data_IF_518229040313
#
_entry.id   IF_518229040313
#
_cell.length_a   1.000
_cell.length_b   1.000
_cell.length_c   1.000
_cell.angle_alpha   90.00
_cell.angle_beta   90.00
_cell.angle_gamma   90.00
#
_symmetry.space_group_name_H-M   'P 1'
#
loop_
_entity.id
_entity.type
_entity.pdbx_description
1 polymer ?
#
# COMPACT_ATOMS: atom_id res chain seq x y z
N UNK A 1 -11.01 -14.70 -56.70
CA UNK A 1 -11.08 -13.49 -56.28
C UNK A 1 -11.46 -13.25 -54.93
N UNK A 2 -12.82 -13.98 -54.73
CA UNK A 2 -13.96 -13.62 -53.31
C UNK A 2 -13.69 -14.03 -52.33
N UNK A 3 -13.26 -15.40 -52.19
CA UNK A 3 -13.06 -16.36 -51.08
C UNK A 3 -11.20 -15.35 -50.34
N UNK A 4 -10.26 -14.48 -51.30
CA UNK A 4 -8.86 -14.11 -50.31
C UNK A 4 -9.46 -12.54 -49.76
N UNK A 5 -10.70 -12.23 -50.48
CA UNK A 5 -11.01 -10.83 -49.65
C UNK A 5 -11.84 -11.51 -48.62
N UNK A 6 -12.78 -12.55 -48.41
CA UNK A 6 -12.72 -12.93 -47.41
C UNK A 6 -12.32 -13.06 -46.28
N UNK A 7 -11.19 -13.87 -46.52
CA UNK A 7 -9.86 -14.71 -45.72
C UNK A 7 -9.26 -12.85 -45.05
N UNK A 8 -8.80 -12.28 -46.03
CA UNK A 8 -8.12 -10.95 -45.63
C UNK A 8 -9.37 -10.58 -44.51
N UNK A 9 -10.63 -10.16 -44.76
CA UNK A 9 -11.52 -9.57 -43.71
C UNK A 9 -11.93 -10.65 -42.31
N UNK A 10 -11.36 -11.44 -42.32
CA UNK A 10 -11.48 -12.45 -41.10
C UNK A 10 -10.54 -11.95 -40.41
N UNK A 11 -9.09 -12.01 -41.21
CA UNK A 11 -7.84 -11.88 -40.42
C UNK A 11 -7.40 -10.32 -39.99
N UNK A 12 -8.11 -9.70 -40.61
CA UNK A 12 -8.43 -8.20 -39.97
C UNK A 12 -9.23 -8.10 -38.94
N UNK A 13 -10.15 -9.18 -38.83
CA UNK A 13 -11.48 -9.09 -37.71
C UNK A 13 -10.59 -9.08 -36.56
N UNK A 14 -9.72 -10.43 -36.52
CA UNK A 14 -9.04 -10.87 -35.80
C UNK A 14 -7.91 -10.38 -34.64
N UNK A 15 -7.35 -9.53 -35.43
CA UNK A 15 -6.79 -8.57 -35.07
C UNK A 15 -6.75 -7.28 -33.96
N UNK A 16 -8.45 -6.91 -34.15
CA UNK A 16 -8.36 -5.89 -33.44
C UNK A 16 -9.85 -6.46 -32.12
N UNK A 17 -8.97 -7.71 -31.71
CA UNK A 17 -9.88 -8.36 -30.25
C UNK A 17 -8.89 -7.61 -29.14
N UNK A 18 -9.98 -6.34 -29.31
CA UNK A 18 -9.79 -6.04 -27.92
C UNK A 18 -8.70 -5.97 -26.90
N UNK A 19 -7.51 -5.24 -27.20
CA UNK A 19 -6.55 -5.12 -25.98
C UNK A 19 -7.37 -4.37 -24.96
N UNK A 20 -7.74 -4.96 -24.11
CA UNK A 20 -7.98 -3.82 -22.97
C UNK A 20 -6.92 -3.92 -21.95
N UNK A 21 -6.57 -2.69 -22.43
CA UNK A 21 -5.12 -2.34 -21.77
C UNK A 21 -5.81 -1.73 -20.62
N UNK A 22 -5.83 -2.84 -19.17
CA UNK A 22 -6.28 -2.56 -18.18
C UNK A 22 -5.40 -1.56 -17.57
N UNK A 23 -5.73 -0.06 -17.45
CA UNK A 23 -4.85 0.63 -16.96
C UNK A 23 -4.55 0.60 -15.11
N UNK A 24 -5.85 0.12 -14.74
CA UNK A 24 -5.53 -0.44 -13.28
C UNK A 24 -5.96 -1.71 -13.01
N UNK A 25 -5.87 -2.01 -11.29
CA UNK A 25 -6.64 -3.12 -11.10
C UNK A 25 -7.34 -2.62 -9.67
N UNK A 26 -8.26 -2.86 -9.24
CA UNK A 26 -9.30 -2.26 -7.86
C UNK A 26 -10.06 -3.33 -7.38
N UNK A 27 -10.16 -2.89 -6.28
CA UNK A 27 -10.86 -3.61 -4.97
C UNK A 27 -11.48 -2.70 -4.57
N UNK A 28 -13.55 -2.74 -4.41
CA UNK A 28 -13.91 -1.61 -3.89
C UNK A 28 -14.09 -2.89 -2.13
N UNK A 29 -14.32 -1.80 -0.83
CA UNK A 29 -14.25 -2.20 -0.17
C UNK A 29 -15.00 -1.39 0.99
N UNK A 30 -14.88 -1.62 2.72
CA UNK A 30 -15.14 -0.01 3.30
C UNK A 30 -14.08 -0.04 3.98
N UNK A 31 -13.55 1.43 4.31
CA UNK A 31 -12.12 1.90 5.03
C UNK A 31 -12.16 0.93 6.62
N UNK A 32 -11.08 1.04 6.94
CA UNK A 32 -10.61 0.41 8.49
C UNK A 32 -11.28 1.63 9.69
N UNK A 33 -11.98 1.37 10.33
CA UNK A 33 -12.22 2.02 11.81
C UNK A 33 -10.91 2.11 12.61
N UNK A 34 -10.19 1.32 12.60
CA UNK A 34 -8.70 1.99 13.33
C UNK A 34 -7.78 1.24 12.92
N UNK A 35 -7.30 1.95 12.59
CA UNK A 35 -6.02 2.45 11.35
C UNK A 35 -4.61 1.94 12.12
N UNK A 36 -4.64 2.57 13.35
CA UNK A 36 -3.26 2.23 14.35
C UNK A 36 -3.29 0.87 14.76
N UNK A 37 -4.32 -0.28 15.37
CA UNK A 37 -4.52 -1.10 15.82
C UNK A 37 -4.09 -2.15 14.57
N UNK A 38 -3.18 -2.74 14.36
CA UNK A 38 -3.18 -3.51 13.13
C UNK A 38 -3.59 -4.64 13.67
N UNK A 39 -4.53 -5.25 14.42
CA UNK A 39 -4.83 -6.20 15.29
C UNK A 39 -6.26 -5.91 14.66
N UNK A 40 -6.48 -5.03 14.61
CA UNK A 40 -8.01 -4.37 14.17
C UNK A 40 -8.78 -4.26 13.04
N UNK A 41 -9.20 -5.19 12.14
CA UNK A 41 -9.63 -5.51 10.87
C UNK A 41 -11.29 -4.88 10.48
N UNK A 42 -11.83 -4.18 11.69
CA UNK A 42 -13.01 -3.78 12.17
C UNK A 42 -13.42 -2.58 10.64
N UNK A 43 -14.50 -2.63 9.80
CA UNK A 43 -14.66 -1.85 9.04
C UNK A 43 -15.42 -0.50 9.48
N UNK A 44 -15.46 0.71 9.11
CA UNK A 44 -16.00 1.91 9.30
C UNK A 44 -16.97 1.66 7.80
N UNK A 45 -18.27 2.29 8.20
CA UNK A 45 -19.29 2.32 7.46
C UNK A 45 -18.67 3.33 5.47
N UNK A 46 -17.71 3.87 5.56
CA UNK A 46 -17.44 4.85 4.68
C UNK A 46 -16.77 3.52 3.14
N UNK A 47 -17.46 3.39 2.33
CA UNK A 47 -16.72 2.43 1.19
C UNK A 47 -15.34 3.73 0.38
N UNK A 48 -14.69 2.35 0.38
CA UNK A 48 -13.11 3.09 -0.53
C UNK A 48 -12.84 2.23 -1.37
N UNK A 49 -11.97 3.00 -2.70
CA UNK A 49 -11.98 1.98 -3.44
C UNK A 49 -10.07 1.82 -3.32
N UNK A 50 -9.32 1.29 -2.89
CA UNK A 50 -8.20 0.65 -3.27
C UNK A 50 -8.16 0.23 -5.35
N UNK A 51 -7.10 1.23 -5.40
CA UNK A 51 -6.91 0.79 -6.63
C UNK A 51 -4.96 1.19 -6.99
N UNK A 52 -4.97 0.32 -7.92
CA UNK A 52 -3.35 0.46 -8.54
C UNK A 52 -3.44 1.06 -10.22
N UNK A 53 -3.12 2.37 -10.51
CA UNK A 53 -3.19 2.96 -11.35
C UNK A 53 -1.60 2.26 -12.27
N UNK A 54 -1.37 2.12 -13.35
CA UNK A 54 -0.02 2.40 -13.95
C UNK A 54 0.14 3.56 -14.50
N UNK A 55 1.21 4.02 -13.68
CA UNK A 55 1.75 5.00 -14.06
C UNK A 55 3.09 4.79 -15.23
N UNK A 56 3.93 3.31 -15.33
CA UNK A 56 4.90 3.63 -16.36
C UNK A 56 5.13 1.93 -16.43
N UNK A 57 4.97 1.68 -17.42
CA UNK A 57 5.59 0.33 -18.09
C UNK A 57 7.44 -0.02 -18.20
N UNK A 58 8.25 -0.07 -17.28
CA UNK A 58 9.43 -0.14 -17.06
C UNK A 58 10.25 -1.57 -18.00
N UNK A 59 9.18 -2.38 -18.53
CA UNK A 59 9.62 -3.66 -19.26
C UNK A 59 10.02 -4.60 -18.90
N UNK A 60 10.10 -5.80 -19.09
CA UNK A 60 10.65 -6.86 -18.64
C UNK A 60 9.21 -7.33 -17.24
N UNK A 61 8.17 -7.06 -17.58
CA UNK A 61 7.45 -7.16 -16.61
C UNK A 61 7.25 -6.20 -15.19
N UNK A 62 8.07 -4.96 -15.29
CA UNK A 62 7.85 -4.26 -14.07
C UNK A 62 7.24 -2.91 -14.20
N UNK A 63 6.09 -2.89 -13.50
CA UNK A 63 5.95 -1.67 -13.71
C UNK A 63 5.77 -0.29 -12.72
N UNK A 64 5.88 0.60 -12.94
CA UNK A 64 5.38 1.54 -11.32
C UNK A 64 3.82 1.92 -11.54
N UNK A 65 3.42 1.66 -10.31
CA UNK A 65 1.72 2.46 -9.79
C UNK A 65 1.67 3.03 -8.77
N UNK A 66 0.57 3.67 -9.16
CA UNK A 66 0.07 4.74 -8.05
C UNK A 66 -0.96 3.85 -7.26
N UNK A 67 -1.27 3.96 -5.86
CA UNK A 67 -2.07 3.51 -5.16
C UNK A 67 -2.62 4.53 -4.42
N UNK A 68 -4.14 4.82 -4.74
CA UNK A 68 -4.90 5.67 -3.73
C UNK A 68 -6.22 5.16 -2.92
N UNK A 69 -6.71 5.31 -2.30
CA UNK A 69 -7.55 4.78 -1.46
C UNK A 69 -7.12 3.97 -0.71
N UNK A 70 -5.85 2.91 -0.38
CA UNK A 70 -5.42 1.94 0.71
C UNK A 70 -5.41 0.10 0.14
N UNK A 71 -4.54 -0.47 0.96
CA UNK A 71 -4.57 -1.48 1.05
C UNK A 71 -5.26 -2.34 1.77
N UNK A 72 -6.25 -3.44 1.21
CA UNK A 72 -6.97 -4.40 2.36
C UNK A 72 -5.93 -4.72 3.52
N UNK A 73 -6.50 -4.41 4.31
CA UNK A 73 -6.35 -4.87 5.79
C UNK A 73 -7.18 -6.05 6.49
N UNK A 74 -6.62 -7.40 7.04
CA UNK A 74 -7.25 -8.45 7.59
C UNK A 74 -5.96 -9.47 8.46
N UNK A 75 -6.61 -10.12 8.92
CA UNK A 75 -5.62 -10.74 10.06
C UNK A 75 -6.28 -12.15 9.46
N UNK A 76 -5.08 -13.05 10.17
CA UNK A 76 -4.91 -14.05 10.14
C UNK A 76 -5.83 -14.82 11.00
N UNK A 77 -6.57 -16.18 10.03
CA UNK A 77 -8.35 -16.47 11.01
C UNK A 77 -9.31 -15.47 11.39
N UNK A 78 -9.38 -14.26 10.75
CA UNK A 78 -10.66 -13.64 10.43
C UNK A 78 -11.07 -13.23 8.81
N UNK A 79 -12.21 -13.06 8.59
CA UNK A 79 -13.30 -13.27 7.47
C UNK A 79 -13.45 -11.17 7.45
N UNK A 80 -13.61 -11.01 8.32
CA UNK A 80 -13.29 -9.37 7.59
C UNK A 80 -12.30 -8.87 7.14
N UNK A 81 -12.54 -7.89 6.17
CA UNK A 81 -11.73 -7.17 5.44
C UNK A 81 -12.11 -5.70 5.82
N UNK A 82 -10.89 -4.78 5.79
CA UNK A 82 -11.40 -3.48 5.88
C UNK A 82 -10.04 -2.77 4.88
N UNK A 83 -10.49 -1.79 3.95
CA UNK A 83 -9.63 -0.72 3.69
C UNK A 83 -8.34 0.00 4.10
N UNK A 84 -7.31 -0.07 4.53
CA UNK A 84 -6.62 0.75 5.18
C UNK A 84 -5.80 2.11 4.67
N UNK A 85 -6.56 3.62 4.30
CA UNK A 85 -6.01 4.42 3.43
C UNK A 85 -4.59 4.73 4.55
N UNK A 86 -5.20 5.24 6.04
CA UNK A 86 -3.79 6.10 6.50
C UNK A 86 -2.34 4.87 6.65
N UNK A 87 -2.14 4.49 6.81
CA UNK A 87 -0.91 3.40 7.10
C UNK A 87 -0.27 3.03 5.77
N UNK A 88 -1.32 2.44 4.51
CA UNK A 88 -0.72 2.17 3.49
C UNK A 88 -0.25 3.55 2.44
N UNK A 89 -0.97 4.50 2.85
CA UNK A 89 -0.46 5.90 2.13
C UNK A 89 0.66 5.99 2.97
N UNK A 90 0.16 7.12 4.09
CA UNK A 90 1.28 7.12 4.98
C UNK A 90 0.66 9.24 4.63
N UNK A 91 2.11 9.58 5.05
CA UNK A 91 2.09 10.91 5.35
C UNK A 91 3.28 11.45 4.92
N UNK A 92 2.64 13.19 4.22
CA UNK A 92 4.19 13.59 3.44
C UNK A 92 4.40 15.14 4.47
N UNK A 93 5.47 15.49 4.43
CA UNK A 93 5.58 17.09 4.87
C UNK A 93 6.85 17.56 4.93
N UNK A 94 7.66 18.22 4.42
CA UNK A 94 8.88 19.14 4.63
C UNK A 94 8.34 20.45 5.59
N UNK A 95 9.11 20.44 6.77
CA UNK A 95 8.42 21.43 8.36
C UNK A 95 8.78 22.64 7.23
N UNK A 96 10.02 23.13 6.70
CA UNK A 96 10.25 24.41 5.93
C UNK A 96 9.36 24.71 5.13
N UNK A 97 8.33 23.65 4.34
CA UNK A 97 7.46 24.11 2.84
C UNK A 97 6.15 23.88 3.07
N UNK A 98 5.79 22.83 3.50
CA UNK A 98 4.08 22.13 4.22
C UNK A 98 3.61 23.00 5.67
N UNK A 99 4.93 22.47 6.16
CA UNK A 99 4.37 22.42 7.65
C UNK A 99 4.04 22.07 7.89
N UNK A 100 3.13 21.37 8.95
CA UNK A 100 2.86 20.36 9.33
C UNK A 100 2.46 19.15 8.38
N UNK A 101 2.89 18.33 8.93
CA UNK A 101 2.63 17.12 7.92
C UNK A 101 1.30 16.64 7.66
N UNK A 102 0.85 16.24 6.12
CA UNK A 102 -0.36 15.95 5.65
C UNK A 102 -0.67 14.70 5.40
N UNK A 103 -1.69 13.82 5.38
CA UNK A 103 -1.49 12.59 4.93
C UNK A 103 -1.95 12.93 2.94
N UNK A 104 -1.51 11.73 2.62
CA UNK A 104 -1.32 11.82 1.18
C UNK A 104 -2.27 10.97 0.51
N UNK A 105 -2.66 11.79 -0.78
CA UNK A 105 -4.22 11.18 -1.64
C UNK A 105 -3.50 9.92 -2.27
N UNK A 106 -2.25 9.77 -2.67
CA UNK A 106 -1.61 8.54 -3.45
C UNK A 106 -0.43 8.61 -3.12
N UNK A 107 0.23 7.18 -3.44
CA UNK A 107 1.72 6.75 -3.26
C UNK A 107 2.28 6.33 -4.15
N UNK A 108 3.30 6.00 -4.49
CA UNK A 108 3.96 5.38 -5.71
C UNK A 108 4.34 3.70 -5.24
N UNK A 109 4.04 2.71 -6.02
CA UNK A 109 4.25 1.86 -5.87
C UNK A 109 4.97 0.90 -7.03
N UNK A 110 5.83 -0.03 -6.81
CA UNK A 110 6.71 -1.26 -7.88
C UNK A 110 5.63 -2.80 -7.98
N UNK A 111 5.64 -2.56 -9.27
CA UNK A 111 5.17 -3.86 -9.42
C UNK A 111 6.13 -4.94 -10.34
N UNK A 112 5.66 -6.17 -9.88
CA UNK A 112 6.46 -7.23 -10.97
C UNK A 112 5.49 -7.93 -11.62
N UNK A 113 5.30 -8.06 -12.63
CA UNK A 113 4.10 -9.64 -12.80
C UNK A 113 4.79 -10.32 -13.70
N UNK A 114 5.12 -11.64 -13.16
CA UNK A 114 5.55 -13.09 -14.20
C UNK A 114 4.54 -13.28 -15.13
N UNK A 115 3.60 -13.05 -15.49
CA UNK A 115 2.17 -13.86 -16.03
C UNK A 115 1.31 -14.84 -15.41
N UNK A 116 2.17 -15.05 -14.16
CA UNK A 116 0.68 -15.57 -13.30
C UNK A 116 0.75 -15.10 -12.00
N UNK A 117 1.83 -14.44 -11.72
CA UNK A 117 1.76 -14.17 -9.96
C UNK A 117 2.00 -12.51 -9.98
N UNK A 118 1.36 -11.65 -9.65
CA UNK A 118 2.08 -10.48 -9.56
C UNK A 118 1.87 -9.85 -7.93
N UNK A 119 3.42 -9.43 -7.90
CA UNK A 119 3.48 -8.55 -6.96
C UNK A 119 3.26 -7.07 -6.74
N UNK A 120 3.22 -6.30 -5.84
CA UNK A 120 3.28 -4.84 -5.36
C UNK A 120 3.84 -4.87 -4.15
N UNK A 121 4.76 -3.73 -4.07
CA UNK A 121 5.54 -3.02 -3.28
C UNK A 121 4.73 -1.96 -2.80
N UNK A 122 4.43 -1.26 -1.68
CA UNK A 122 4.53 0.26 -1.07
C UNK A 122 4.99 0.07 -0.25
N UNK A 123 5.54 1.36 -0.08
CA UNK A 123 6.16 2.18 1.11
C UNK A 123 5.48 3.18 1.45
N UNK A 124 5.29 3.26 2.99
CA UNK A 124 4.88 4.32 3.57
C UNK A 124 5.17 4.68 5.17
N UNK A 125 5.32 6.22 5.09
CA UNK A 125 5.38 6.60 6.66
C UNK A 125 4.35 7.35 7.20
N UNK A 126 3.93 6.43 8.25
CA UNK A 126 3.00 7.01 9.17
C UNK A 126 4.13 7.65 10.39
N UNK A 127 3.18 9.28 10.73
CA UNK A 127 3.74 9.78 11.80
C UNK A 127 2.17 9.86 12.99
N UNK A 128 2.80 9.72 13.96
CA UNK A 128 1.85 9.94 15.55
C UNK A 128 1.55 11.04 15.45
N UNK A 129 2.11 12.13 15.29
CA UNK A 129 2.28 13.72 15.24
C UNK A 129 1.74 14.46 16.92
N UNK A 130 2.95 13.18 17.51
CA UNK A 130 2.43 13.88 19.07
C UNK A 130 3.51 14.36 19.93
N UNK A 131 4.12 14.93 19.00
CA UNK A 131 5.02 16.17 18.95
C UNK A 131 4.58 17.60 20.01
N UNK A 132 5.08 17.69 20.78
CA UNK A 132 4.41 19.08 21.56
C UNK A 132 5.44 20.22 22.03
N UNK A 133 5.47 20.86 22.01
CA UNK A 133 6.52 21.99 22.69
C UNK A 133 5.97 22.35 24.19
N UNK A 134 6.14 22.23 25.19
CA UNK A 134 5.40 22.15 26.14
C UNK A 134 6.46 23.64 26.86
N UNK A 135 5.46 24.64 27.24
CA UNK A 135 5.22 25.93 27.13
C UNK A 135 5.99 26.22 28.54
N UNK A 136 6.31 25.96 29.51
CA UNK A 136 6.43 25.44 31.11
C UNK A 136 8.25 25.14 31.35
N UNK A 137 8.42 24.27 30.53
CA UNK A 137 9.49 23.28 31.03
C UNK A 137 10.39 23.10 29.42
N UNK A 138 11.58 23.05 29.23
CA UNK A 138 12.71 23.11 27.99
C UNK A 138 12.66 21.27 27.80
N UNK A 139 11.41 20.87 27.58
CA UNK A 139 10.96 19.16 27.46
C UNK A 139 10.63 19.43 25.83
N UNK A 140 11.48 18.81 24.98
CA UNK A 140 10.47 18.33 23.87
C UNK A 140 10.08 17.03 23.62
N UNK A 141 8.26 16.36 23.11
CA UNK A 141 8.24 15.44 23.28
C UNK A 141 8.11 15.14 21.84
N UNK A 142 8.68 14.11 21.67
CA UNK A 142 9.21 13.46 20.22
C UNK A 142 8.11 12.72 19.85
N UNK A 143 7.71 13.04 17.80
CA UNK A 143 6.61 12.16 17.65
C UNK A 143 7.22 10.52 16.92
N UNK A 144 6.75 9.28 16.97
CA UNK A 144 6.84 8.66 16.58
C UNK A 144 6.86 8.55 14.78
N UNK A 145 7.65 8.33 14.49
CA UNK A 145 7.47 7.52 13.02
C UNK A 145 7.72 6.15 12.66
N UNK A 146 6.54 5.84 11.53
CA UNK A 146 6.96 4.73 11.18
C UNK A 146 6.82 4.28 9.98
N UNK A 147 7.96 3.55 9.68
CA UNK A 147 8.13 3.30 8.06
C UNK A 147 7.58 2.02 7.55
N UNK A 148 6.25 1.93 6.82
CA UNK A 148 5.62 0.48 6.88
C UNK A 148 6.34 0.30 5.24
N UNK A 149 6.53 -0.93 5.50
CA UNK A 149 6.47 -1.85 3.60
C UNK A 149 5.36 -2.98 3.25
N UNK A 150 4.49 -2.70 2.75
CA UNK A 150 3.24 -3.35 2.25
C UNK A 150 3.82 -4.51 0.87
N UNK A 151 4.24 -5.54 1.04
CA UNK A 151 4.11 -6.71 -0.28
C UNK A 151 3.09 -7.47 -0.38
N UNK A 152 2.34 -7.16 -1.29
CA UNK A 152 1.41 -7.59 -2.14
C UNK A 152 1.48 -8.86 -2.86
N UNK A 153 0.70 -9.84 -2.74
CA UNK A 153 1.33 -11.16 -3.78
C UNK A 153 -0.04 -11.77 -4.16
N UNK A 154 0.01 -11.49 -5.46
CA UNK A 154 -1.41 -11.82 -6.50
C UNK A 154 -1.34 -12.65 -7.10
N UNK A 155 -2.19 -13.58 -7.62
CA UNK A 155 -2.53 -15.00 -8.64
C UNK A 155 -3.28 -14.27 -9.86
N UNK A 156 -2.84 -13.65 -10.86
CA UNK A 156 -3.89 -14.05 -11.70
C UNK A 156 -4.94 -15.05 -12.27
N UNK A 157 -6.35 -14.49 -12.70
CA UNK A 157 -7.01 -15.56 -12.85
C UNK A 157 -7.56 -15.41 -14.13
N UNK A 158 -6.73 -16.04 -15.66
CA UNK A 158 -6.92 -15.12 -16.62
C UNK A 158 -8.36 -15.83 -16.90
N UNK A 159 -9.32 -16.43 -16.57
CA UNK A 159 -10.68 -16.64 -16.73
C UNK A 159 -11.73 -15.49 -16.67
N UNK A 160 -11.34 -14.82 -16.13
CA UNK A 160 -12.15 -13.48 -15.30
C UNK A 160 -11.47 -12.30 -15.19
N UNK A 161 -10.11 -12.72 -15.79
CA UNK A 161 -9.10 -10.91 -15.89
C UNK A 161 -9.12 -10.35 -14.59
N UNK A 162 -8.89 -11.20 -13.70
CA UNK A 162 -8.65 -10.31 -12.16
C UNK A 162 -7.52 -10.90 -11.29
N UNK A 163 -6.97 -10.04 -10.19
CA UNK A 163 -6.32 -10.82 -9.48
C UNK A 163 -6.34 -10.88 -7.97
N UNK A 164 -6.35 -12.48 -7.64
CA UNK A 164 -6.40 -12.71 -6.41
C UNK A 164 -5.47 -12.27 -5.19
N UNK A 165 -5.54 -11.65 -4.43
CA UNK A 165 -4.68 -11.03 -3.57
C UNK A 165 -4.54 -12.83 -2.62
N UNK A 166 -3.25 -13.22 -2.56
CA UNK A 166 -3.39 -14.79 -1.85
C UNK A 166 -2.25 -14.06 -0.48
N UNK A 167 -1.24 -13.51 -0.20
CA UNK A 167 -0.83 -12.82 0.62
C UNK A 167 -0.22 -11.20 0.42
N UNK A 168 0.15 -11.09 1.91
CA UNK A 168 0.54 -9.77 2.23
C UNK A 168 1.31 -10.05 2.92
N UNK A 169 2.82 -9.53 3.11
CA UNK A 169 4.22 -9.41 3.97
C UNK A 169 4.28 -7.54 4.28
N UNK A 170 3.47 -7.82 5.60
CA UNK A 170 3.68 -6.79 6.45
C UNK A 170 4.83 -6.40 7.12
N UNK A 171 5.81 -5.58 6.71
CA UNK A 171 7.03 -4.76 7.48
C UNK A 171 6.43 -3.39 8.15
N UNK A 172 6.90 -3.33 9.41
CA UNK A 172 6.76 -1.82 10.38
C UNK A 172 8.05 -1.91 10.68
N UNK A 173 9.04 -0.81 10.36
CA UNK A 173 9.83 -0.04 11.41
C UNK A 173 9.53 1.22 11.83
N UNK A 174 10.41 1.07 13.00
CA UNK A 174 9.92 1.90 14.20
C UNK A 174 11.17 2.77 14.28
N UNK A 175 11.05 4.46 14.18
CA UNK A 175 11.74 5.51 14.73
C UNK A 175 11.55 5.93 15.77
N UNK A 176 12.29 5.73 17.04
CA UNK A 176 12.04 6.76 18.18
C UNK A 176 13.33 7.44 18.30
N UNK A 177 12.80 9.00 18.28
CA UNK A 177 13.49 9.74 19.24
C UNK A 177 13.53 10.51 20.14
N UNK A 178 14.06 10.30 20.85
CA UNK A 178 14.47 10.71 22.82
C UNK A 178 14.88 12.11 22.90
N UNK A 179 14.35 13.00 23.66
CA UNK A 179 14.87 14.19 23.99
C UNK A 179 15.87 14.30 24.81
N UNK A 180 17.09 14.42 24.71
CA UNK A 180 18.28 14.99 25.86
C UNK A 180 17.72 16.09 26.68
N UNK A 181 18.56 15.69 27.90
CA UNK A 181 18.42 16.93 29.04
C UNK A 181 19.48 17.83 28.96
N UNK A 182 19.45 18.64 28.86
CA UNK A 182 20.53 20.52 28.72
C UNK A 182 20.87 20.31 27.26
N UNK A 183 21.82 21.17 27.20
CA UNK A 183 23.13 21.86 26.64
C UNK A 183 24.02 20.87 26.13
N UNK A 184 24.15 19.98 27.13
CA UNK A 184 25.31 18.87 27.28
C UNK A 184 25.17 17.56 26.52
N UNK A 185 23.75 16.91 26.01
CA UNK A 185 23.55 15.91 25.89
C UNK A 185 23.40 15.54 24.87
N UNK A 186 24.15 15.69 23.45
CA UNK A 186 23.37 15.42 21.82
C UNK A 186 22.25 14.84 21.67
N UNK A 187 21.42 14.81 20.79
CA UNK A 187 20.40 14.58 20.57
C UNK A 187 20.54 13.12 20.43
N UNK A 188 19.65 12.14 20.87
CA UNK A 188 19.70 10.51 20.67
C UNK A 188 18.85 9.78 20.01
N UNK A 189 19.11 9.93 18.65
CA UNK A 189 18.50 9.36 17.46
C UNK A 189 18.79 7.59 17.68
N UNK A 190 17.69 7.14 18.41
CA UNK A 190 17.65 5.73 18.38
C UNK A 190 17.18 4.84 17.08
N UNK A 191 17.35 5.03 15.99
CA UNK A 191 17.22 4.33 14.92
C UNK A 191 16.91 2.56 15.58
N UNK A 192 15.64 1.65 16.18
CA UNK A 192 15.71 0.62 16.06
C UNK A 192 14.50 0.19 15.09
N UNK A 193 15.62 -0.56 14.65
CA UNK A 193 14.71 -1.60 13.48
C UNK A 193 14.00 -2.65 14.44
N UNK A 194 12.85 -2.24 14.83
CA UNK A 194 11.58 -2.92 14.76
C UNK A 194 11.24 -3.53 13.48
N UNK A 195 10.60 -4.52 13.34
CA UNK A 195 9.63 -4.89 12.62
C UNK A 195 7.77 -5.00 12.48
N UNK A 196 7.77 -4.91 13.58
CA UNK A 196 6.51 -4.45 14.32
C UNK A 196 6.38 -4.01 15.96
N UNK A 197 6.02 -4.86 16.66
CA UNK A 197 5.59 -3.99 18.23
C UNK A 197 6.62 -3.93 19.12
N UNK A 198 8.04 -4.98 18.72
CA UNK A 198 8.53 -5.15 19.59
C UNK A 198 10.29 -4.86 18.81
N UNK A 199 11.58 -4.80 19.25
CA UNK A 199 12.61 -4.71 18.59
C UNK A 199 12.73 -5.58 18.30
N UNK A 200 13.72 -6.28 17.23
CA UNK A 200 13.68 -7.52 16.36
C UNK A 200 12.59 -7.82 15.76
N UNK A 201 11.30 -7.74 16.34
CA UNK A 201 10.28 -8.56 15.44
C UNK A 201 10.41 -8.98 14.07
N UNK A 202 9.69 -10.29 13.78
CA UNK A 202 9.60 -10.44 12.04
C UNK A 202 8.69 -9.96 11.29
N UNK A 203 9.00 -10.02 9.86
CA UNK A 203 7.52 -9.53 9.38
C UNK A 203 6.23 -10.40 9.16
N UNK A 204 5.29 -10.01 9.47
CA UNK A 204 3.90 -10.37 9.58
C UNK A 204 3.60 -11.10 8.15
N UNK A 205 3.78 -11.98 8.18
CA UNK A 205 3.23 -12.56 6.95
C UNK A 205 1.27 -13.11 6.95
N UNK A 206 1.13 -12.38 6.54
CA UNK A 206 -1.18 -12.46 6.33
C UNK A 206 -1.15 -12.92 5.40
N UNK A 207 -2.03 -13.88 5.37
CA UNK A 207 -3.45 -15.21 4.26
C UNK A 207 -4.89 -14.72 4.30
N UNK A 208 -5.08 -14.28 3.37
CA UNK A 208 -6.69 -13.70 3.64
C UNK A 208 -7.53 -15.17 3.46
N UNK A 209 -8.52 -15.13 4.61
CA UNK A 209 -9.71 -16.37 4.31
C UNK A 209 -10.71 -16.29 3.61
N UNK A 210 -10.74 -14.56 3.31
CA UNK A 210 -11.76 -14.07 2.06
C UNK A 210 -11.41 -14.15 1.12
N UNK A 211 -12.02 -14.14 0.09
CA UNK A 211 -11.69 -13.77 -1.74
C UNK A 211 -11.41 -12.29 -1.34
N UNK A 212 -10.10 -11.77 -2.01
CA UNK A 212 -9.96 -10.42 -2.20
C UNK A 212 -9.49 -10.68 -3.46
N UNK A 213 -10.44 -10.04 -4.47
CA UNK A 213 -10.46 -10.17 -6.08
C UNK A 213 -10.23 -8.54 -6.67
N UNK A 214 -9.28 -8.22 -6.88
CA UNK A 214 -9.08 -6.91 -8.10
C UNK A 214 -9.38 -6.99 -8.86
N UNK A 215 -10.28 -6.25 -9.78
CA UNK A 215 -11.00 -6.42 -11.14
C UNK A 215 -9.59 -5.69 -12.32
N UNK A 216 -9.51 -5.93 -13.27
CA UNK A 216 -8.54 -5.02 -14.28
C UNK A 216 -10.09 -3.70 -14.66
N UNK A 217 -9.67 -2.43 -15.08
CA UNK A 217 -10.09 -1.58 -15.24
C UNK A 217 -9.54 -0.95 -16.08
#
# INVERSE_FOLDING_TARGET
>A
MRVMQIFALTLFSFLFHSHVFGIAIVYDGLGCLNTVNANDPAPNNTPVQSKFEVIEDVGGGVFRLSLTGGIPRFVNNNQIVCIDSVTAIGYTGIPDVDGFPRPLESINATAYFSGQDLVIVVNSLLTDLSARRDSFVSFFSTSNIFAITNTLIFKFNPQVSSFRLNKVIHNRGYVHTRSGSTNFIPFLETVLPSFNDFPQDKPRVLTPISDIEYRLE
#
